data_IF_114272124922
#
_entry.id   IF_114272124922
#
_cell.length_a   1.000
_cell.length_b   1.000
_cell.length_c   1.000
_cell.angle_alpha   90.00
_cell.angle_beta   90.00
_cell.angle_gamma   90.00
#
_symmetry.space_group_name_H-M   'P 1'
#
loop_
_entity.id
_entity.type
_entity.pdbx_description
1 polymer ?
#
# COMPACT_ATOMS: atom_id res chain seq x y z
N UNK A 1 -15.90 -1.30 -13.33
CA UNK A 1 -15.52 -2.73 -13.50
C UNK A 1 -14.85 -2.12 -14.89
N UNK A 2 -14.80 -2.62 -16.00
CA UNK A 2 -13.89 -2.30 -17.03
C UNK A 2 -12.98 -1.32 -17.03
N UNK A 3 -13.49 -0.04 -16.94
CA UNK A 3 -12.07 0.72 -17.00
C UNK A 3 -10.87 0.61 -15.75
N UNK A 4 -11.24 -0.41 -14.57
CA UNK A 4 -10.81 -0.63 -13.74
C UNK A 4 -9.79 -2.05 -14.20
N UNK A 5 -10.36 -2.97 -14.47
CA UNK A 5 -9.66 -3.60 -15.29
C UNK A 5 -8.48 -3.10 -16.50
N UNK A 6 -8.60 -2.07 -17.54
CA UNK A 6 -7.91 -1.62 -18.38
C UNK A 6 -6.93 -1.01 -17.70
N UNK A 7 -7.10 -0.22 -16.58
CA UNK A 7 -6.23 0.71 -15.76
C UNK A 7 -4.97 -0.43 -15.04
N UNK A 8 -5.61 -1.79 -14.39
CA UNK A 8 -4.46 -2.50 -14.06
C UNK A 8 -3.73 -3.37 -14.94
N UNK A 9 -4.48 -3.40 -15.88
CA UNK A 9 -3.60 -4.03 -17.09
C UNK A 9 -2.49 -3.26 -17.94
N UNK A 10 -2.40 -1.87 -17.66
CA UNK A 10 -1.27 -1.31 -17.67
C UNK A 10 -0.20 -0.62 -16.96
N UNK A 11 -0.78 -0.92 -15.57
CA UNK A 11 0.23 -1.17 -14.50
C UNK A 11 0.74 -2.12 -14.20
N UNK A 12 2.35 -2.37 -13.42
CA UNK A 12 3.28 -3.35 -13.50
C UNK A 12 3.28 -3.19 -11.87
N UNK A 13 3.05 -2.09 -11.10
CA UNK A 13 3.49 -2.36 -9.49
C UNK A 13 2.26 -2.04 -9.00
N UNK A 14 2.28 -2.82 -7.69
CA UNK A 14 1.05 -2.46 -6.62
C UNK A 14 1.87 -2.66 -5.73
N UNK A 15 0.77 -1.87 -4.20
CA UNK A 15 1.13 -1.62 -2.87
C UNK A 15 -0.44 -3.11 -2.49
N UNK A 16 -0.05 -3.68 -1.05
CA UNK A 16 -0.91 -5.06 -1.07
C UNK A 16 -0.93 -4.43 0.47
N UNK A 17 -1.89 -4.15 1.19
CA UNK A 17 -2.59 -4.07 2.44
C UNK A 17 -3.58 -5.16 3.14
N UNK A 18 -3.80 -5.33 3.95
CA UNK A 18 -4.22 -6.18 5.15
C UNK A 18 -5.10 -5.35 6.28
N UNK A 19 -6.69 -5.12 6.57
CA UNK A 19 -7.00 -4.69 7.73
C UNK A 19 -7.74 -5.77 8.12
N UNK A 20 -7.66 -5.83 9.41
CA UNK A 20 -8.36 -7.27 10.31
C UNK A 20 -9.29 -6.81 11.51
N UNK A 21 -10.13 -7.50 11.34
CA UNK A 21 -11.24 -6.70 12.80
C UNK A 21 -10.35 -7.46 14.28
N UNK A 22 -9.93 -6.54 14.83
CA UNK A 22 -9.32 -6.50 15.91
C UNK A 22 -10.18 -7.85 17.09
N UNK A 23 -11.39 -7.51 16.91
CA UNK A 23 -12.27 -8.26 17.82
C UNK A 23 -12.10 -10.06 17.71
N UNK A 24 -12.37 -10.14 16.08
CA UNK A 24 -12.79 -11.59 15.48
C UNK A 24 -10.99 -12.04 15.18
N UNK A 25 -9.99 -11.20 14.44
CA UNK A 25 -8.75 -11.42 14.10
C UNK A 25 -9.18 -11.71 12.49
N UNK A 26 -10.58 -11.61 12.16
CA UNK A 26 -10.48 -12.16 10.49
C UNK A 26 -10.12 -10.86 9.94
N UNK A 27 -9.51 -11.26 8.73
CA UNK A 27 -9.22 -10.11 7.57
C UNK A 27 -10.81 -9.93 6.98
N UNK A 28 -10.66 -8.40 6.92
CA UNK A 28 -12.26 -7.92 6.62
C UNK A 28 -11.75 -6.61 5.56
N UNK A 29 -10.32 -6.30 5.07
CA UNK A 29 -10.25 -5.46 4.30
C UNK A 29 -9.00 -5.62 3.06
N UNK A 30 -9.15 -6.04 1.86
CA UNK A 30 -7.75 -6.00 1.28
C UNK A 30 -7.72 -4.81 0.52
N UNK A 31 -6.78 -3.70 0.91
CA UNK A 31 -6.53 -2.51 0.24
C UNK A 31 -5.49 -2.56 -1.54
N UNK A 32 -5.70 -2.21 -2.25
CA UNK A 32 -4.26 -2.61 -3.23
C UNK A 32 -4.41 -0.96 -3.95
N UNK A 33 -3.46 -0.70 -4.08
CA UNK A 33 -3.13 0.39 -4.82
C UNK A 33 -2.08 0.61 -6.02
N UNK A 34 -2.43 0.65 -6.88
CA UNK A 34 -1.77 0.95 -8.19
C UNK A 34 -0.66 2.02 -8.19
N UNK A 35 0.31 1.56 -8.86
CA UNK A 35 1.70 2.70 -8.68
C UNK A 35 2.05 2.54 -9.98
N UNK A 36 1.02 3.46 -11.48
CA UNK A 36 1.46 3.72 -13.17
C UNK A 36 2.61 4.63 -12.56
N UNK A 37 3.39 4.61 -14.03
CA UNK A 37 4.36 5.47 -14.45
C UNK A 37 3.55 6.87 -14.49
N UNK A 38 2.29 6.92 -15.07
CA UNK A 38 1.51 8.15 -15.20
C UNK A 38 0.41 8.05 -14.14
N UNK A 39 -0.25 9.36 -14.04
CA UNK A 39 -1.02 9.58 -13.01
C UNK A 39 -2.69 8.88 -13.81
N UNK A 40 -3.64 8.37 -13.47
CA UNK A 40 -4.47 8.44 -12.38
C UNK A 40 -3.46 7.11 -11.70
N UNK A 41 -3.47 7.59 -10.06
CA UNK A 41 -3.46 6.28 -9.00
C UNK A 41 -4.82 5.60 -8.73
N UNK A 42 -5.15 4.89 -8.54
CA UNK A 42 -6.25 3.95 -7.98
C UNK A 42 -6.07 3.12 -6.52
N UNK A 43 -6.66 3.43 -5.49
CA UNK A 43 -6.75 3.03 -4.52
C UNK A 43 -7.92 1.79 -4.60
N UNK A 44 -7.55 0.94 -4.73
CA UNK A 44 -9.29 -0.25 -4.90
C UNK A 44 -9.18 -1.13 -3.35
N UNK A 45 -10.06 -1.01 -2.84
CA UNK A 45 -10.51 -1.34 -1.67
C UNK A 45 -11.77 -2.84 -1.73
N UNK A 46 -11.04 -3.76 -1.19
CA UNK A 46 -12.17 -5.34 -1.59
C UNK A 46 -12.36 -5.73 0.02
N UNK A 47 -13.80 -5.57 -0.02
CA UNK A 47 -14.44 -5.55 2.02
C UNK A 47 -14.41 -7.25 1.39
N UNK A 48 -14.38 -8.18 2.61
CA UNK A 48 -14.33 -9.88 2.64
C UNK A 48 -15.58 -9.82 3.73
N UNK A 49 -16.22 -9.46 4.28
CA UNK A 49 -17.00 -9.85 5.04
C UNK A 49 -18.56 -9.78 4.22
N UNK A 50 -18.71 -9.32 2.69
CA UNK A 50 -19.88 -9.29 2.23
C UNK A 50 -19.43 -9.50 0.89
N UNK A 51 -18.99 -10.85 0.66
CA UNK A 51 -18.43 -10.60 -0.73
C UNK A 51 -19.88 -11.54 -1.50
N UNK A 52 -19.70 -11.37 -3.03
CA UNK A 52 -20.83 -11.65 -3.95
C UNK A 52 -20.55 -13.45 -3.91
N UNK A 53 -22.04 -14.25 -4.17
CA UNK A 53 -21.54 -15.62 -4.26
C UNK A 53 -20.56 -15.98 -5.48
N UNK A 54 -19.79 -17.32 -4.79
CA UNK A 54 -19.06 -17.95 -5.88
C UNK A 54 -19.86 -17.62 -7.36
N UNK A 55 -21.02 -18.25 -7.53
CA UNK A 55 -21.35 -18.35 -8.74
C UNK A 55 -21.99 -17.00 -9.32
N UNK A 56 -21.59 -16.06 -9.10
CA UNK A 56 -21.95 -14.71 -9.25
C UNK A 56 -20.58 -14.07 -10.07
N UNK A 57 -21.23 -13.14 -11.14
CA UNK A 57 -20.57 -12.48 -12.53
C UNK A 57 -19.62 -11.76 -11.71
N UNK A 58 -19.88 -11.29 -10.75
CA UNK A 58 -18.93 -10.01 -9.92
C UNK A 58 -18.30 -10.74 -9.20
N UNK A 59 -18.54 -12.25 -8.49
CA UNK A 59 -17.25 -12.94 -7.77
C UNK A 59 -15.93 -13.02 -8.96
N UNK A 60 -16.58 -13.49 -10.18
CA UNK A 60 -15.72 -13.81 -11.47
C UNK A 60 -14.76 -12.47 -12.07
N UNK A 61 -15.53 -11.89 -11.50
CA UNK A 61 -14.92 -10.09 -12.27
C UNK A 61 -13.57 -9.62 -10.99
N UNK A 62 -13.87 -10.42 -9.52
CA UNK A 62 -13.06 -9.87 -8.73
C UNK A 62 -12.42 -11.38 -8.95
N UNK A 63 -12.26 -12.42 -9.13
CA UNK A 63 -10.98 -13.55 -9.36
C UNK A 63 -10.67 -12.47 -10.91
N UNK A 64 -10.97 -12.30 -11.68
CA UNK A 64 -9.84 -11.78 -12.94
C UNK A 64 -9.31 -10.79 -12.34
N UNK A 65 -9.70 -9.94 -12.15
CA UNK A 65 -8.63 -8.62 -11.18
C UNK A 65 -8.18 -8.96 -10.22
N UNK A 66 -8.19 -10.21 -9.62
CA UNK A 66 -6.93 -10.85 -8.79
C UNK A 66 -5.56 -11.39 -9.84
N UNK A 67 -6.64 -12.05 -10.76
CA UNK A 67 -5.30 -12.82 -11.79
C UNK A 67 -4.70 -11.92 -12.41
N UNK A 68 -4.99 -10.59 -12.88
CA UNK A 68 -4.65 -9.35 -13.34
C UNK A 68 -3.25 -9.27 -12.54
N UNK A 69 -3.33 -8.98 -11.19
CA UNK A 69 -2.49 -8.46 -9.95
C UNK A 69 -1.30 -9.21 -9.96
N UNK A 70 -1.46 -10.66 -9.88
CA UNK A 70 -0.60 -11.60 -10.00
C UNK A 70 0.19 -12.23 -11.17
N UNK A 71 -0.37 -11.37 -12.12
CA UNK A 71 0.88 -11.64 -13.47
C UNK A 71 1.80 -11.25 -13.39
N UNK A 72 3.36 -12.56 -14.17
CA UNK A 72 4.41 -12.77 -13.76
C UNK A 72 5.60 -10.94 -14.25
N UNK A 73 4.42 -10.56 -14.95
CA UNK A 73 5.23 -8.91 -15.44
C UNK A 73 4.96 -7.97 -13.78
N UNK A 74 4.25 -8.16 -13.03
CA UNK A 74 4.10 -7.24 -11.94
C UNK A 74 4.90 -7.49 -10.52
N UNK A 75 4.93 -6.65 -10.18
CA UNK A 75 5.63 -6.54 -8.61
C UNK A 75 4.58 -5.77 -7.47
N UNK A 76 4.71 -6.58 -6.50
CA UNK A 76 3.94 -6.57 -5.60
C UNK A 76 4.76 -6.18 -4.11
N UNK A 77 4.12 -4.72 -3.57
CA UNK A 77 5.21 -4.51 -2.64
C UNK A 77 3.88 -4.49 -1.42
N UNK A 78 4.73 -5.09 -0.60
CA UNK A 78 3.64 -5.11 0.97
C UNK A 78 4.59 -5.04 2.18
N UNK A 79 4.29 -4.43 3.28
CA UNK A 79 4.89 -4.20 4.30
C UNK A 79 6.16 -5.79 4.71
N UNK A 80 4.79 -6.44 5.45
CA UNK A 80 5.13 -8.15 5.93
C UNK A 80 5.50 -8.86 4.58
N UNK A 81 5.22 -9.58 4.99
CA UNK A 81 5.28 -11.36 4.16
C UNK A 81 3.72 -11.59 3.34
N UNK A 82 3.36 -11.19 2.48
CA UNK A 82 2.15 -10.67 1.93
C UNK A 82 1.80 -11.87 1.74
N UNK A 83 1.69 -13.23 1.93
CA UNK A 83 1.46 -14.77 1.96
C UNK A 83 0.74 -14.81 3.30
N UNK A 84 1.60 -14.22 4.31
CA UNK A 84 0.49 -14.18 5.84
C UNK A 84 -0.47 -13.12 5.87
N UNK A 85 -0.24 -12.29 5.20
CA UNK A 85 -1.35 -11.00 5.15
C UNK A 85 -2.68 -11.34 4.72
N UNK A 86 -2.65 -12.09 3.33
CA UNK A 86 -3.89 -12.34 2.61
C UNK A 86 -4.30 -13.99 2.54
N UNK A 87 -3.53 -14.77 3.67
CA UNK A 87 -4.34 -16.29 3.88
C UNK A 87 -5.28 -16.28 3.64
N UNK A 88 -5.98 -15.91 4.76
CA UNK A 88 -7.69 -16.18 5.15
C UNK A 88 -8.84 -15.73 3.12
N UNK A 89 -7.88 -14.82 2.44
CA UNK A 89 -8.31 -14.79 1.20
C UNK A 89 -8.21 -15.88 0.12
N UNK A 90 -6.88 -16.79 0.79
CA UNK A 90 -6.45 -17.81 -0.30
C UNK A 90 -7.52 -19.25 0.42
N UNK A 91 -7.57 -19.21 1.46
CA UNK A 91 -8.49 -20.22 2.31
C UNK A 91 -10.52 -19.96 1.71
N UNK A 92 -10.55 -18.50 0.91
CA UNK A 92 -11.49 -18.32 0.61
C UNK A 92 -11.96 -18.91 -0.76
N UNK A 93 -11.14 -19.21 -1.71
CA UNK A 93 -10.61 -19.19 -3.32
C UNK A 93 -10.69 -18.27 -4.03
N UNK A 94 -10.61 -17.02 -3.71
CA UNK A 94 -10.38 -16.16 -4.67
C UNK A 94 -9.26 -15.90 -5.53
N UNK A 95 -8.30 -16.35 -5.19
CA UNK A 95 -7.30 -16.72 -5.86
C UNK A 95 -6.35 -18.14 -5.66
N UNK A 96 -5.62 -18.46 -6.42
CA UNK A 96 -4.72 -19.45 -6.28
C UNK A 96 -3.08 -19.30 -5.32
N UNK A 97 -2.58 -19.68 -4.70
CA UNK A 97 -1.35 -19.90 -4.06
C UNK A 97 -0.46 -20.83 -4.51
N UNK A 98 0.95 -21.02 -5.12
CA UNK A 98 1.75 -19.45 -5.39
C UNK A 98 1.49 -18.45 -6.37
N UNK A 99 1.18 -17.32 -6.38
CA UNK A 99 1.31 -16.43 -7.14
C UNK A 99 2.42 -16.35 -7.81
N UNK A 100 2.34 -15.80 -9.21
CA UNK A 100 3.20 -15.85 -10.33
C UNK A 100 3.95 -14.18 -10.09
N UNK A 101 3.62 -13.53 -9.57
CA UNK A 101 4.52 -12.60 -9.37
C UNK A 101 5.49 -12.20 -8.53
N UNK A 102 6.41 -11.25 -8.74
CA UNK A 102 6.87 -10.92 -7.79
C UNK A 102 6.79 -9.94 -6.38
N UNK A 103 7.33 -10.66 -5.10
CA UNK A 103 6.67 -9.55 -4.25
C UNK A 103 8.32 -9.28 -3.60
N UNK A 104 7.93 -8.03 -3.30
CA UNK A 104 9.10 -7.19 -2.39
C UNK A 104 8.19 -6.89 -0.89
N UNK A 105 9.23 -7.73 0.32
CA UNK A 105 8.94 -7.41 1.41
C UNK A 105 9.34 -6.05 1.76
N UNK A 106 8.48 -4.80 1.89
CA UNK A 106 9.06 -3.30 2.26
C UNK A 106 9.65 -3.31 3.60
N UNK A 107 9.73 -4.05 4.35
CA UNK A 107 10.06 -4.13 5.79
C UNK A 107 11.49 -4.73 5.77
N UNK A 108 11.81 -6.05 5.59
CA UNK A 108 12.68 -6.61 5.33
C UNK A 108 14.10 -5.27 4.30
N UNK A 109 13.47 -5.08 2.88
CA UNK A 109 14.31 -3.86 2.27
C UNK A 109 14.47 -2.53 3.07
N UNK A 110 13.28 -1.90 4.28
CA UNK A 110 13.90 -1.34 5.11
C UNK A 110 14.92 -1.20 6.35
N UNK A 111 14.76 -2.59 6.47
CA UNK A 111 15.75 -2.85 7.60
C UNK A 111 17.24 -3.22 6.87
N UNK A 112 17.64 -3.42 5.76
CA UNK A 112 18.58 -3.78 5.15
C UNK A 112 19.18 -2.19 4.66
N UNK A 113 18.01 -1.39 4.09
CA UNK A 113 18.33 0.01 4.13
C UNK A 113 19.35 0.82 5.61
N UNK A 114 18.73 0.79 6.27
CA UNK A 114 19.35 1.05 7.90
C UNK A 114 20.30 0.56 8.51
N UNK A 115 20.76 -0.93 8.00
CA UNK A 115 22.08 -1.40 8.47
C UNK A 115 23.19 -1.01 7.51
N UNK A 116 22.73 -1.02 6.51
CA UNK A 116 23.80 -0.71 5.17
C UNK A 116 23.47 0.18 4.62
N UNK A 117 23.91 1.49 4.76
CA UNK A 117 23.34 2.92 4.45
C UNK A 117 24.52 2.95 2.86
N UNK A 118 24.14 2.87 1.96
CA UNK A 118 24.45 2.34 0.64
C UNK A 118 24.75 3.59 0.41
N UNK A 119 26.36 3.97 0.64
CA UNK A 119 27.44 5.48 0.02
C UNK A 119 27.05 5.50 -2.00
N UNK A 120 25.46 5.65 -2.65
CA UNK A 120 25.25 5.66 -3.64
C UNK A 120 25.65 7.30 -4.11
N UNK A 121 27.00 6.85 -4.31
CA UNK A 121 27.49 8.57 -5.31
C UNK A 121 26.27 8.55 -6.09
N UNK A 122 25.70 9.88 -6.28
CA UNK A 122 24.92 10.49 -7.01
C UNK A 122 26.06 11.60 -7.83
N UNK A 123 26.13 11.23 -9.11
CA UNK A 123 26.70 12.55 -10.39
C UNK A 123 25.93 13.69 -9.79
N UNK A 124 25.70 14.36 -9.52
CA UNK A 124 24.88 15.54 -9.52
C UNK A 124 26.24 16.50 -10.00
N UNK A 125 25.87 16.96 -11.39
CA UNK A 125 26.96 17.99 -11.85
C UNK A 125 26.09 19.38 -11.89
N UNK A 126 26.51 20.21 -10.47
CA UNK A 126 26.23 21.31 -10.34
C UNK A 126 27.05 22.41 -11.48
N UNK A 127 26.19 23.70 -11.46
CA UNK A 127 26.88 24.69 -13.02
C UNK A 127 28.27 24.75 -12.61
N UNK A 128 28.63 24.50 -11.38
CA UNK A 128 29.97 25.00 -11.27
C UNK A 128 30.75 23.88 -11.26
N UNK A 129 30.87 22.95 -11.95
CA UNK A 129 31.56 21.35 -12.21
C UNK A 129 32.15 20.82 -10.77
N UNK A 130 31.55 21.03 -9.70
CA UNK A 130 31.95 20.53 -8.48
C UNK A 130 31.17 19.24 -8.11
N UNK A 131 32.04 17.85 -7.99
CA UNK A 131 31.48 17.25 -7.95
C UNK A 131 30.60 17.19 -5.74
N UNK A 132 29.65 17.12 -5.58
CA UNK A 132 29.08 16.72 -4.31
C UNK A 132 28.82 15.31 -3.69
N UNK A 133 29.82 14.56 -3.05
CA UNK A 133 29.06 13.70 -2.68
C UNK A 133 28.36 13.77 -1.40
N UNK A 134 27.05 13.93 -2.28
CA UNK A 134 25.66 13.31 -0.99
C UNK A 134 25.76 11.81 -1.00
N UNK A 135 25.90 11.80 0.49
CA UNK A 135 25.51 10.29 0.86
C UNK A 135 23.82 10.29 1.39
N UNK A 136 23.21 9.49 0.38
CA UNK A 136 21.60 9.62 0.21
C UNK A 136 21.41 8.87 0.86
N UNK A 137 21.76 8.48 1.81
CA UNK A 137 20.91 7.99 3.62
C UNK A 137 21.93 8.51 4.53
N UNK A 138 21.54 9.45 4.96
CA UNK A 138 21.67 10.51 6.34
C UNK A 138 20.37 9.70 7.35
N UNK A 139 20.51 8.03 7.36
CA UNK A 139 19.39 7.62 8.26
C UNK A 139 19.77 8.97 9.42
N UNK A 140 18.96 9.41 9.74
CA UNK A 140 19.30 10.49 10.87
C UNK A 140 19.25 9.77 12.59
N UNK A 141 20.31 10.01 12.89
CA UNK A 141 20.79 9.53 14.31
C UNK A 141 20.28 8.28 14.55
N UNK A 142 20.97 7.19 15.97
CA UNK A 142 20.92 5.96 16.45
C UNK A 142 19.28 5.83 16.34
N UNK A 143 18.42 4.80 15.77
CA UNK A 143 17.46 4.57 15.74
C UNK A 143 16.63 4.42 17.24
N UNK A 144 15.38 4.79 17.74
CA UNK A 144 15.07 4.49 18.91
C UNK A 144 14.85 3.89 18.77
N UNK A 145 14.23 2.66 18.21
CA UNK A 145 13.93 1.38 18.22
C UNK A 145 14.72 0.52 18.12
N UNK A 146 14.34 -1.01 18.60
CA UNK A 146 15.33 -2.19 19.20
C UNK A 146 15.72 -2.65 18.02
N UNK A 147 17.12 -2.76 17.81
CA UNK A 147 17.66 -3.76 16.30
C UNK A 147 17.12 -4.76 15.85
N UNK A 148 16.70 -5.51 17.07
CA UNK A 148 16.28 -6.90 17.00
C UNK A 148 14.47 -6.98 16.68
N UNK A 149 14.27 -5.82 16.69
CA UNK A 149 12.67 -6.15 16.55
C UNK A 149 12.43 -5.76 15.24
N UNK A 150 11.11 -6.46 14.66
CA UNK A 150 10.79 -6.30 13.19
C UNK A 150 10.08 -4.60 13.36
N UNK A 151 10.65 -4.24 12.56
CA UNK A 151 9.64 -2.47 12.52
C UNK A 151 8.40 -2.74 11.91
N UNK A 152 7.69 -2.41 12.61
CA UNK A 152 6.23 -1.66 12.15
C UNK A 152 5.86 -0.63 10.64
N UNK A 153 5.10 -0.58 9.69
CA UNK A 153 4.96 0.79 9.00
C UNK A 153 4.70 1.96 9.66
N UNK A 154 4.54 2.06 10.84
CA UNK A 154 4.28 3.14 11.46
C UNK A 154 5.10 3.65 12.07
N UNK A 155 5.98 2.25 12.86
CA UNK A 155 6.92 3.00 12.98
C UNK A 155 8.31 3.95 12.42
N UNK A 156 8.19 2.78 10.82
CA UNK A 156 9.13 3.32 9.91
C UNK A 156 9.03 4.40 9.54
N UNK A 157 7.75 4.99 8.94
CA UNK A 157 7.17 6.19 8.37
C UNK A 157 7.56 7.25 9.72
N UNK A 158 7.40 7.47 11.13
CA UNK A 158 7.93 8.34 12.21
C UNK A 158 9.16 8.63 11.67
N UNK A 159 10.00 7.93 11.85
CA UNK A 159 11.56 7.73 11.60
C UNK A 159 11.73 8.25 10.16
N UNK A 160 11.65 7.74 9.08
CA UNK A 160 11.76 8.84 8.36
C UNK A 160 11.36 9.61 7.76
N UNK A 161 9.82 10.15 8.11
CA UNK A 161 9.21 11.23 7.41
C UNK A 161 8.52 12.11 8.54
N UNK A 162 8.57 11.40 9.62
CA UNK A 162 7.66 12.37 10.76
C UNK A 162 6.05 11.89 10.47
N UNK A 163 5.68 10.91 9.97
CA UNK A 163 4.30 10.27 9.70
C UNK A 163 3.74 9.71 10.57
N UNK A 164 2.45 10.23 11.06
CA UNK A 164 1.85 9.21 11.80
C UNK A 164 0.22 9.17 10.92
N UNK A 165 0.20 7.92 10.86
CA UNK A 165 -1.19 7.41 10.38
C UNK A 165 -1.97 6.93 11.32
N UNK A 166 -2.97 7.86 11.86
CA UNK A 166 -4.06 7.29 13.03
C UNK A 166 -4.93 6.05 13.05
N UNK A 167 -4.89 4.96 13.37
CA UNK A 167 -5.79 4.35 13.47
C UNK A 167 -6.96 4.51 13.92
N UNK A 168 -6.77 4.91 15.31
CA UNK A 168 -8.18 4.98 16.37
C UNK A 168 -9.03 5.21 15.84
N UNK A 169 -9.73 5.25 14.62
CA UNK A 169 -11.02 5.42 14.07
C UNK A 169 -11.00 4.12 13.42
N UNK A 170 -10.79 3.24 13.01
CA UNK A 170 -10.60 2.09 12.72
C UNK A 170 -10.21 0.75 13.40
N UNK A 171 -10.09 0.43 14.43
CA UNK A 171 -9.86 -0.80 15.52
C UNK A 171 -10.68 -1.57 15.34
N UNK A 172 -11.92 -1.45 15.67
CA UNK A 172 -13.40 -2.41 15.50
C UNK A 172 -14.53 -2.30 14.21
N UNK A 173 -14.40 -1.90 13.17
CA UNK A 173 -15.16 -1.12 12.02
C UNK A 173 -14.91 -1.34 10.93
N UNK A 174 -13.54 -2.92 10.95
CA UNK A 174 -13.15 -3.53 9.60
C UNK A 174 -14.32 -3.63 8.59
N UNK A 175 -15.30 -4.76 9.88
CA UNK A 175 -16.44 -5.75 9.13
C UNK A 175 -17.55 -4.96 8.97
N UNK A 176 -17.51 -3.80 9.27
CA UNK A 176 -18.80 -2.72 8.76
C UNK A 176 -18.60 -2.35 7.07
N UNK A 177 -19.86 -2.86 6.58
CA UNK A 177 -19.96 -2.52 4.90
C UNK A 177 -19.07 -0.65 5.27
N UNK A 178 -18.47 -0.37 3.36
CA UNK A 178 -18.14 0.66 3.18
C UNK A 178 -18.86 1.43 2.27
N UNK A 179 -19.46 0.44 1.85
CA UNK A 179 -21.01 0.88 0.65
C UNK A 179 -22.38 1.91 1.72
N UNK A 180 -22.81 2.55 0.73
CA UNK A 180 -23.41 3.95 1.28
C UNK A 180 -24.82 2.60 1.58
N UNK A 181 -24.91 1.53 1.00
CA UNK A 181 -26.53 1.14 0.80
C UNK A 181 -26.32 -0.25 1.78
N UNK A 182 -25.51 -0.45 2.57
CA UNK A 182 -25.54 -1.85 3.98
C UNK A 182 -24.76 -1.08 4.61
N UNK A 183 -24.31 0.37 4.59
CA UNK A 183 -23.26 0.14 5.70
C UNK A 183 -24.48 0.85 7.04
N UNK A 184 -24.23 0.35 8.38
CA UNK A 184 -24.71 0.82 9.65
C UNK A 184 -24.20 2.12 10.08
N UNK A 185 -22.63 2.62 9.25
CA UNK A 185 -22.50 3.73 10.04
C UNK A 185 -22.62 4.76 9.40
N UNK A 186 -22.69 6.29 9.91
CA UNK A 186 -22.88 7.65 9.38
C UNK A 186 -21.65 8.14 8.11
N UNK A 187 -22.54 8.34 7.16
CA UNK A 187 -21.48 9.10 5.96
C UNK A 187 -20.23 9.37 6.59
N UNK A 188 -20.29 10.27 7.52
CA UNK A 188 -19.28 11.10 8.13
C UNK A 188 -18.05 10.02 8.57
N UNK A 189 -18.95 9.38 9.42
CA UNK A 189 -17.53 7.69 9.56
C UNK A 189 -17.01 7.06 8.31
N UNK A 190 -17.98 6.63 7.82
CA UNK A 190 -17.80 5.52 6.27
C UNK A 190 -16.27 6.61 5.56
N UNK A 191 -16.47 7.76 5.72
CA UNK A 191 -15.68 8.71 4.68
C UNK A 191 -14.48 8.62 5.19
N UNK A 192 -14.22 8.83 7.06
CA UNK A 192 -13.06 8.95 7.48
C UNK A 192 -12.26 7.57 7.57
N UNK A 193 -12.97 6.47 7.28
CA UNK A 193 -12.51 5.05 7.45
C UNK A 193 -11.43 4.52 6.04
N UNK A 194 -12.33 5.39 5.29
CA UNK A 194 -12.27 5.12 3.62
C UNK A 194 -10.51 6.25 3.05
N UNK A 195 -10.84 7.25 3.76
CA UNK A 195 -9.59 8.30 3.73
C UNK A 195 -8.93 7.61 4.70
N UNK A 196 -8.92 6.56 5.86
CA UNK A 196 -7.84 5.90 6.27
C UNK A 196 -6.97 4.95 5.50
N UNK A 197 -8.05 4.53 4.84
CA UNK A 197 -7.61 3.31 3.86
C UNK A 197 -6.81 3.78 3.08
N UNK A 198 -7.03 4.87 2.32
CA UNK A 198 -6.48 5.64 1.31
C UNK A 198 -5.04 6.36 2.00
N UNK A 199 -5.09 6.70 2.51
CA UNK A 199 -3.70 7.13 3.27
C UNK A 199 -2.27 6.57 3.98
N UNK A 200 -3.35 4.84 4.60
CA UNK A 200 -1.79 3.79 4.79
C UNK A 200 -1.55 3.29 3.10
N UNK A 201 -2.17 3.27 2.31
CA UNK A 201 -1.88 2.51 0.92
C UNK A 201 -0.65 3.59 0.35
N UNK A 202 -0.85 5.00 0.47
CA UNK A 202 -0.09 6.27 -0.24
C UNK A 202 1.09 6.34 1.12
N UNK A 203 0.69 5.62 2.41
CA UNK A 203 2.32 5.87 3.09
C UNK A 203 3.43 4.93 2.64
N UNK A 204 2.57 3.97 2.56
CA UNK A 204 3.65 2.94 1.24
C UNK A 204 4.68 3.39 0.60
N UNK A 205 3.90 4.11 -0.60
CA UNK A 205 4.45 4.85 -1.49
C UNK A 205 5.90 6.35 -1.17
N UNK A 206 5.78 6.50 0.39
CA UNK A 206 6.52 7.25 0.57
C UNK A 206 7.92 6.46 1.41
N UNK A 207 8.16 5.01 0.89
CA UNK A 207 8.83 3.99 1.99
C UNK A 207 9.60 3.26 0.37
N UNK A 208 8.36 2.98 -0.79
CA UNK A 208 8.64 2.69 -2.29
C UNK A 208 10.08 2.93 -2.81
N UNK A 209 9.44 4.40 -2.59
CA UNK A 209 10.41 5.36 -3.65
C UNK A 209 11.88 5.37 -3.23
N UNK A 210 11.77 5.60 -1.73
CA UNK A 210 13.43 5.69 -1.51
C UNK A 210 13.96 4.31 -1.26
N UNK A 211 13.11 3.28 -1.43
CA UNK A 211 14.17 1.77 -1.11
C UNK A 211 14.28 1.52 -2.37
N UNK A 212 13.69 1.56 -3.54
CA UNK A 212 13.70 1.16 -4.87
C UNK A 212 14.01 1.95 -5.97
N UNK A 213 13.96 3.29 -6.09
CA UNK A 213 14.49 4.00 -6.78
C UNK A 213 14.90 5.37 -6.57
N UNK A 214 15.66 5.44 -5.45
CA UNK A 214 16.70 6.03 -4.97
C UNK A 214 16.20 7.59 -4.90
N UNK A 215 14.90 7.75 -4.47
CA UNK A 215 14.86 9.10 -3.91
C UNK A 215 15.16 8.98 -2.75
N UNK A 216 15.36 10.55 -1.87
CA UNK A 216 15.36 10.82 -0.85
C UNK A 216 14.43 10.82 -0.41
N UNK A 217 14.52 10.53 1.19
CA UNK A 217 13.22 10.72 1.98
C UNK A 217 12.54 11.95 1.92
N UNK A 218 13.46 13.37 2.06
CA UNK A 218 13.40 14.52 1.79
C UNK A 218 12.22 14.87 0.38
N UNK A 219 12.36 14.19 -0.62
CA UNK A 219 12.06 14.49 -1.96
C UNK A 219 10.63 13.81 -1.79
N UNK A 220 10.37 12.83 -1.08
CA UNK A 220 8.96 11.90 -0.60
C UNK A 220 8.25 13.03 0.31
N UNK A 221 8.84 13.48 0.75
CA UNK A 221 7.76 14.58 1.81
C UNK A 221 7.33 16.10 1.37
N UNK A 222 8.07 16.09 0.00
CA UNK A 222 7.48 17.52 -0.40
C UNK A 222 6.15 17.06 -1.53
N UNK A 223 6.40 15.96 -2.12
CA UNK A 223 5.08 15.51 -2.86
C UNK A 223 3.83 15.51 -1.87
N UNK A 224 2.92 16.44 -1.86
CA UNK A 224 1.62 16.63 -1.99
C UNK A 224 0.92 15.56 -2.46
N UNK A 225 1.31 14.44 -2.23
CA UNK A 225 0.01 13.66 -2.75
C UNK A 225 -0.71 13.18 -2.72
N UNK A 226 -1.74 14.05 -2.12
CA UNK A 226 -3.04 14.46 -1.70
C UNK A 226 -3.45 15.11 -3.28
N UNK A 227 -2.57 16.46 -3.58
CA UNK A 227 -2.94 17.60 -5.00
C UNK A 227 -3.34 16.49 -6.12
N UNK A 228 -2.58 15.13 -5.91
CA UNK A 228 -2.90 14.16 -7.08
C UNK A 228 -4.36 13.21 -7.34
N UNK A 229 -4.83 13.40 -6.50
CA UNK A 229 -6.05 12.37 -6.20
C UNK A 229 -7.44 12.93 -6.49
N UNK A 230 -7.54 12.28 -7.66
CA UNK A 230 -9.17 12.21 -7.88
C UNK A 230 -9.87 11.40 -7.60
N UNK A 231 -10.85 11.32 -6.13
CA UNK A 231 -11.67 10.04 -5.96
C UNK A 231 -12.65 10.28 -6.89
N UNK A 232 -12.67 9.04 -7.74
CA UNK A 232 -14.19 9.02 -8.19
C UNK A 232 -15.27 9.63 -7.36
N UNK A 233 -16.18 10.27 -7.69
CA UNK A 233 -17.41 9.69 -6.64
C UNK A 233 -17.99 8.66 -6.65
N UNK A 234 -18.13 8.28 -5.43
CA UNK A 234 -19.22 7.10 -4.95
C UNK A 234 -20.40 7.41 -5.71
N UNK A 235 -20.32 7.13 -7.06
CA UNK A 235 -21.81 7.22 -7.64
C UNK A 235 -23.13 6.82 -6.93
N UNK A 236 -23.60 7.58 -6.39
CA UNK A 236 -25.33 7.27 -5.86
C UNK A 236 -25.68 6.91 -6.92
N UNK A 237 -26.14 5.53 -7.08
CA UNK A 237 -27.40 4.80 -7.74
C UNK A 237 -28.07 4.60 -6.94
#
# INVERSE_FOLDING_TARGET
>A
MQKLINHVRNCNEFTFYTEGEKSTKQLALIQIQTIPQQLPFFVILVELAHLPPISSLIHLQIKQLFELFFTFRNNIYSWGPLRKEIYPAIVCQWFEWPIKTSVVNLQLKFADCLSNPRNVIVNDINSDGQMNLLSKYTCHKPSPYRPNEPWTLQQALIYTNGMLIDKSITVNEWTTELDPMYSTLSALKRNKIVHYAIYDCFAAICLIRPITLYWTFQQVTKINILDSFQALPLSSR
#
